data_IF_229254730027
#
_entry.id   IF_229254730027
#
_cell.length_a   1.000
_cell.length_b   1.000
_cell.length_c   1.000
_cell.angle_alpha   90.00
_cell.angle_beta   90.00
_cell.angle_gamma   90.00
#
_symmetry.space_group_name_H-M   'P 1'
#
loop_
_entity.id
_entity.type
_entity.pdbx_description
1 polymer ?
#
# COMPACT_ATOMS: atom_id res chain seq x y z
N UNK A 1 -9.06 29.06 21.97
CA UNK A 1 -8.89 28.21 21.11
C UNK A 1 -7.54 27.87 19.86
N UNK A 2 -6.40 27.93 20.32
CA UNK A 2 -5.39 28.64 18.70
C UNK A 2 -5.24 27.47 17.99
N UNK A 3 -5.70 26.85 17.35
CA UNK A 3 -5.06 26.06 15.73
C UNK A 3 -3.96 25.82 15.80
N UNK A 4 -2.72 25.14 15.59
CA UNK A 4 -1.86 24.69 15.28
C UNK A 4 -1.79 24.81 14.01
N UNK A 5 -1.93 25.83 12.90
CA UNK A 5 -1.63 25.33 11.64
C UNK A 5 -0.05 24.17 11.71
N UNK A 6 -0.11 22.85 10.93
CA UNK A 6 0.84 21.88 10.87
C UNK A 6 1.91 22.67 9.97
N UNK A 7 2.78 22.75 10.15
CA UNK A 7 3.71 23.00 9.80
C UNK A 7 4.29 22.20 8.17
N UNK A 8 4.31 22.54 7.23
CA UNK A 8 4.76 21.55 6.10
C UNK A 8 6.12 21.91 5.78
N UNK A 9 6.32 20.93 7.06
CA UNK A 9 8.21 20.98 7.41
C UNK A 9 8.60 20.12 6.07
N UNK A 10 9.46 20.92 5.20
CA UNK A 10 10.12 20.60 3.77
C UNK A 10 11.70 19.58 4.60
N UNK A 11 11.84 18.35 4.64
CA UNK A 11 12.52 17.74 4.94
C UNK A 11 13.61 17.33 3.57
N UNK A 12 15.27 17.46 3.86
CA UNK A 12 15.89 16.99 2.63
C UNK A 12 16.57 15.79 3.02
N UNK A 13 17.19 15.19 2.37
CA UNK A 13 17.29 13.75 2.07
C UNK A 13 18.31 13.67 0.98
N UNK A 14 19.34 13.04 0.73
CA UNK A 14 20.31 12.91 -0.68
C UNK A 14 20.03 10.93 -0.71
N UNK A 15 19.64 11.28 -1.92
CA UNK A 15 19.64 9.59 -2.36
C UNK A 15 20.59 9.03 -3.54
N UNK A 16 21.35 7.89 -3.04
CA UNK A 16 22.13 7.23 -3.95
C UNK A 16 21.92 6.42 -4.83
N UNK A 17 21.81 6.72 -6.04
CA UNK A 17 21.10 5.97 -7.39
C UNK A 17 22.54 5.45 -8.20
N UNK A 18 22.40 4.13 -8.68
CA UNK A 18 23.50 3.43 -9.62
C UNK A 18 23.09 4.44 -10.81
N UNK A 19 24.62 5.00 -11.90
CA UNK A 19 24.62 5.62 -12.99
C UNK A 19 23.24 5.58 -14.05
N UNK A 20 22.91 4.32 -14.18
CA UNK A 20 22.10 4.06 -15.29
C UNK A 20 20.60 4.53 -14.60
N UNK A 21 20.17 4.39 -13.62
CA UNK A 21 18.78 4.80 -13.07
C UNK A 21 19.00 6.45 -12.66
N UNK A 22 20.36 6.84 -12.40
CA UNK A 22 20.41 8.30 -12.66
C UNK A 22 20.21 8.72 -14.06
N UNK A 23 20.99 8.38 -14.60
CA UNK A 23 20.64 8.57 -16.20
C UNK A 23 19.18 8.66 -17.11
N UNK A 24 18.43 7.73 -16.53
CA UNK A 24 16.72 7.66 -16.83
C UNK A 24 16.25 8.44 -16.18
N UNK A 25 16.23 8.59 -14.95
CA UNK A 25 15.82 9.76 -14.26
C UNK A 25 16.15 11.33 -15.11
N UNK A 26 17.04 11.82 -15.30
CA UNK A 26 17.56 12.97 -16.15
C UNK A 26 17.02 12.97 -17.54
N UNK A 27 17.03 11.99 -18.19
CA UNK A 27 16.11 11.95 -19.74
C UNK A 27 14.79 12.18 -19.19
N UNK A 28 14.21 11.65 -18.04
CA UNK A 28 12.96 11.90 -17.73
C UNK A 28 12.20 13.47 -17.40
N UNK A 29 13.64 13.62 -16.63
CA UNK A 29 13.09 15.46 -16.23
C UNK A 29 13.68 15.94 -17.51
N UNK A 30 14.32 15.99 -18.51
CA UNK A 30 14.32 16.77 -19.51
C UNK A 30 13.01 16.86 -20.71
N UNK A 31 12.90 15.47 -20.68
CA UNK A 31 11.57 15.16 -21.65
C UNK A 31 10.23 16.10 -21.05
N UNK A 32 10.08 15.96 -19.57
CA UNK A 32 9.14 16.61 -19.09
C UNK A 32 8.83 17.81 -18.53
N UNK A 33 9.90 18.33 -18.89
CA UNK A 33 10.42 20.18 -18.55
C UNK A 33 10.35 19.73 -16.79
N UNK A 34 10.52 18.98 -15.95
CA UNK A 34 10.30 18.36 -14.38
C UNK A 34 11.70 18.79 -14.18
N UNK A 35 11.97 19.51 -12.73
CA UNK A 35 13.45 18.79 -12.11
C UNK A 35 13.55 17.07 -11.44
N UNK A 36 14.79 17.12 -11.20
CA UNK A 36 14.96 15.35 -10.49
C UNK A 36 14.47 15.23 -9.37
N UNK A 37 14.47 16.64 -8.57
CA UNK A 37 13.70 16.12 -7.49
C UNK A 37 12.64 16.40 -7.07
N UNK A 38 11.87 16.56 -7.84
CA UNK A 38 10.37 16.62 -8.07
C UNK A 38 9.83 15.45 -8.69
N UNK A 39 10.65 14.54 -9.38
CA UNK A 39 10.67 13.50 -9.86
C UNK A 39 10.79 12.06 -9.06
N UNK A 40 11.53 12.31 -8.07
CA UNK A 40 12.51 11.39 -7.14
C UNK A 40 11.14 11.75 -6.02
N UNK A 41 10.67 12.89 -5.51
CA UNK A 41 9.82 12.62 -4.23
C UNK A 41 8.47 12.65 -4.83
N UNK A 42 8.37 12.48 -6.01
CA UNK A 42 6.79 11.91 -6.64
C UNK A 42 6.64 10.34 -6.73
N UNK A 43 8.08 9.63 -7.08
CA UNK A 43 8.58 8.34 -7.50
C UNK A 43 7.75 7.83 -6.00
N UNK A 44 9.12 8.90 -4.71
CA UNK A 44 8.79 7.93 -3.14
C UNK A 44 7.52 7.58 -3.07
N UNK A 45 6.78 9.29 -3.08
CA UNK A 45 5.30 9.22 -2.84
C UNK A 45 4.48 7.90 -3.00
N UNK A 46 4.83 7.96 -4.48
CA UNK A 46 3.41 6.77 -5.21
C UNK A 46 4.00 5.50 -4.85
N UNK A 47 5.72 5.11 -4.35
CA UNK A 47 5.63 3.51 -3.94
C UNK A 47 5.26 3.66 -2.65
N UNK A 48 5.55 4.75 -1.67
CA UNK A 48 4.52 4.63 -0.24
C UNK A 48 3.08 4.42 -0.65
N UNK A 49 2.55 5.16 -1.08
CA UNK A 49 0.85 5.18 -1.49
C UNK A 49 0.52 3.53 -1.78
N UNK A 50 1.53 2.91 -2.49
CA UNK A 50 1.32 1.79 -2.91
C UNK A 50 1.20 0.48 -1.90
N UNK A 51 2.27 0.80 -1.24
CA UNK A 51 3.19 -0.70 -0.46
C UNK A 51 2.48 -0.33 1.16
N UNK A 52 2.20 1.07 1.56
CA UNK A 52 1.70 1.29 2.96
C UNK A 52 0.18 0.71 3.66
N UNK A 53 -0.62 0.49 2.55
CA UNK A 53 -1.70 0.40 2.80
C UNK A 53 -1.69 -1.58 2.91
N UNK A 54 -0.64 -1.98 1.65
CA UNK A 54 -0.44 -3.75 1.65
C UNK A 54 -0.13 -3.94 3.44
N UNK A 55 0.88 -3.20 3.70
CA UNK A 55 1.73 -3.39 4.78
C UNK A 55 1.12 -3.65 6.09
N UNK A 56 0.13 -2.43 5.89
CA UNK A 56 -0.84 -2.10 7.33
C UNK A 56 -2.15 -3.02 6.98
N UNK A 57 -2.62 -3.51 6.17
CA UNK A 57 -3.39 -4.37 5.91
C UNK A 57 -3.27 -5.90 6.71
N UNK A 58 -1.83 -6.59 6.01
CA UNK A 58 -1.01 -7.64 6.49
C UNK A 58 -0.80 -7.14 8.24
N UNK A 59 0.01 -6.29 8.92
CA UNK A 59 -0.09 -6.28 10.11
C UNK A 59 -1.10 -6.06 11.13
N UNK A 60 -2.47 -5.70 11.07
CA UNK A 60 -3.93 -5.54 11.32
C UNK A 60 -4.38 -7.37 10.82
N UNK A 61 -4.05 -7.40 9.92
CA UNK A 61 -5.28 -9.14 9.90
C UNK A 61 -3.97 -10.29 10.89
N UNK A 62 -2.79 -10.26 10.91
CA UNK A 62 -2.09 -10.83 11.42
C UNK A 62 -2.02 -10.31 13.39
N UNK A 63 -2.31 -9.11 13.57
CA UNK A 63 -3.15 -8.39 14.88
C UNK A 63 -3.71 -9.40 15.27
N UNK A 64 -5.07 -9.55 14.30
CA UNK A 64 -6.77 -9.73 14.69
C UNK A 64 -6.38 -11.62 14.60
N UNK A 65 -5.53 -12.24 13.86
CA UNK A 65 -5.14 -13.64 14.08
C UNK A 65 -4.75 -13.78 14.75
N UNK A 66 -3.84 -13.40 16.11
CA UNK A 66 -3.26 -13.63 17.17
C UNK A 66 -3.78 -13.24 18.48
N UNK A 67 -5.74 -12.72 18.39
CA UNK A 67 -6.31 -12.42 19.58
C UNK A 67 -6.77 -13.75 19.64
N UNK A 68 -7.14 -14.05 21.09
CA UNK A 68 -8.01 -14.94 21.44
C UNK A 68 -8.90 -15.51 21.14
N UNK A 69 -9.78 -13.85 21.00
CA UNK A 69 -11.01 -14.43 20.71
C UNK A 69 -11.10 -14.43 19.00
N UNK A 70 -10.41 -14.74 18.25
CA UNK A 70 -10.23 -14.86 17.20
C UNK A 70 -10.95 -15.78 16.48
N UNK A 71 -12.11 -15.74 15.81
CA UNK A 71 -13.02 -17.12 15.36
C UNK A 71 -12.56 -17.40 13.82
N UNK A 72 -11.40 -18.67 13.64
CA UNK A 72 -11.54 -18.93 11.97
C UNK A 72 -12.48 -19.88 11.50
N UNK A 73 -12.40 -19.93 10.89
CA UNK A 73 -13.45 -20.76 9.56
C UNK A 73 -12.81 -21.89 9.27
N UNK A 74 -13.55 -23.20 9.19
CA UNK A 74 -12.72 -24.55 9.05
C UNK A 74 -13.04 -24.22 7.34
N UNK A 75 -12.03 -24.96 6.66
CA UNK A 75 -11.82 -25.38 5.40
C UNK A 75 -13.03 -25.66 4.84
N UNK A 76 -13.70 -27.37 5.58
CA UNK A 76 -14.89 -27.70 4.52
C UNK A 76 -16.16 -26.21 4.85
N UNK A 77 -16.27 -25.56 5.71
CA UNK A 77 -17.25 -24.30 5.86
C UNK A 77 -17.21 -23.43 4.58
N UNK A 78 -15.80 -23.28 4.20
CA UNK A 78 -15.15 -22.60 3.26
C UNK A 78 -15.50 -22.90 1.96
N UNK A 79 -15.14 -24.21 1.79
CA UNK A 79 -15.38 -25.30 0.71
C UNK A 79 -16.68 -25.33 0.01
N UNK A 80 -17.57 -25.55 0.82
CA UNK A 80 -18.86 -25.70 0.94
C UNK A 80 -19.80 -24.27 0.43
N UNK A 81 -18.78 -23.38 0.85
CA UNK A 81 -19.74 -22.03 0.05
C UNK A 81 -19.20 -21.60 -0.87
N UNK A 82 -18.25 -21.96 -1.30
CA UNK A 82 -17.23 -21.49 -2.91
C UNK A 82 -17.84 -22.25 -3.27
N UNK A 83 -18.47 -23.37 -2.92
CA UNK A 83 -18.96 -24.71 -4.36
C UNK A 83 -19.64 -23.74 -4.68
N UNK A 84 -20.80 -23.10 -4.02
CA UNK A 84 -22.13 -22.10 -4.48
C UNK A 84 -22.06 -20.73 -5.16
N UNK A 85 -20.77 -20.62 -4.86
CA UNK A 85 -20.40 -18.99 -5.60
C UNK A 85 -20.70 -18.61 -6.84
N UNK A 86 -21.16 -17.73 -7.38
CA UNK A 86 -21.93 -17.37 -8.88
C UNK A 86 -22.80 -18.33 -9.75
N UNK A 87 -23.38 -19.24 -8.61
CA UNK A 87 -24.64 -19.99 -9.09
C UNK A 87 -25.82 -18.95 -8.72
N UNK A 88 -27.32 -19.91 -9.30
CA UNK A 88 -28.48 -19.41 -8.81
C UNK A 88 -29.21 -20.06 -7.39
N UNK A 89 -28.12 -20.77 -6.58
CA UNK A 89 -28.09 -21.14 -5.32
C UNK A 89 -26.92 -20.85 -4.48
N UNK A 90 -25.91 -19.79 -4.65
CA UNK A 90 -25.14 -19.02 -3.60
C UNK A 90 -25.47 -18.85 -2.07
N UNK A 91 -25.02 -19.13 -1.64
CA UNK A 91 -25.30 -19.83 -0.08
C UNK A 91 -24.10 -18.27 0.97
N UNK A 92 -25.03 -17.57 1.48
CA UNK A 92 -24.60 -16.60 2.27
C UNK A 92 -22.89 -17.01 2.82
N UNK A 93 -21.98 -16.21 2.83
CA UNK A 93 -20.65 -16.32 3.43
C UNK A 93 -20.80 -16.49 4.89
N UNK A 94 -19.53 -17.56 5.00
CA UNK A 94 -19.68 -18.02 6.62
C UNK A 94 -18.90 -16.97 7.48
N UNK A 95 -19.19 -17.20 8.67
CA UNK A 95 -18.69 -15.63 9.66
C UNK A 95 -18.18 -15.96 10.69
#
# INVERSE_FOLDING_TARGET
>A
MRTRKASSASATMTLRLDAGTLRRLEALARATNRSRALLAAHAVRTYLDLNEWQVQAIRTAVERADRRDTKFLSQDEVDAWLATWGTSRARKPPR
#
